data_IF_427102054410
#
_entry.id   IF_427102054410
#
_cell.length_a   1.000
_cell.length_b   1.000
_cell.length_c   1.000
_cell.angle_alpha   90.00
_cell.angle_beta   90.00
_cell.angle_gamma   90.00
#
_symmetry.space_group_name_H-M   'P 1'
#
loop_
_entity.id
_entity.type
_entity.pdbx_description
1 polymer ?
#
# COMPACT_ATOMS: atom_id res chain seq x y z
N UNK A 1 -10.15 -27.40 26.85
CA UNK A 1 -10.40 -26.71 25.41
C UNK A 1 -8.80 -26.51 25.16
N UNK A 2 -8.10 -27.61 24.96
CA UNK A 2 -7.34 -28.29 24.68
C UNK A 2 -6.05 -27.35 23.70
N UNK A 3 -4.40 -26.92 24.04
CA UNK A 3 -3.57 -26.74 23.24
C UNK A 3 -3.88 -26.95 21.63
N UNK A 4 -4.07 -28.05 21.17
CA UNK A 4 -4.25 -28.61 19.45
C UNK A 4 -4.90 -27.83 18.86
N UNK A 5 -6.29 -26.80 19.43
CA UNK A 5 -7.12 -26.25 17.92
C UNK A 5 -6.51 -24.91 17.32
N UNK A 6 -5.60 -24.30 17.62
CA UNK A 6 -4.66 -23.50 17.23
C UNK A 6 -3.47 -23.07 16.17
N UNK A 7 -3.63 -24.52 15.75
CA UNK A 7 -2.67 -25.38 14.77
C UNK A 7 -2.72 -25.14 13.41
N UNK A 8 -4.23 -24.66 13.27
CA UNK A 8 -5.08 -25.40 11.62
C UNK A 8 -5.07 -23.63 10.87
N UNK A 9 -4.59 -22.55 11.71
CA UNK A 9 -4.99 -21.52 10.93
C UNK A 9 -3.81 -21.29 10.34
N UNK A 10 -3.72 -22.42 9.25
CA UNK A 10 -2.81 -21.75 8.42
C UNK A 10 -2.48 -20.25 7.57
N UNK A 11 -0.93 -19.98 7.70
CA UNK A 11 -0.97 -18.91 7.37
C UNK A 11 -1.00 -19.42 5.89
N UNK A 12 -1.12 -18.36 4.98
CA UNK A 12 -0.73 -18.85 3.52
C UNK A 12 0.65 -18.85 3.28
N UNK A 13 1.29 -20.13 3.31
CA UNK A 13 2.31 -20.09 2.34
C UNK A 13 2.63 -19.65 1.27
N UNK A 14 3.08 -18.44 1.25
CA UNK A 14 3.49 -17.57 0.31
C UNK A 14 4.87 -17.81 -0.61
N UNK A 15 4.51 -19.73 -1.09
CA UNK A 15 5.43 -20.35 -1.82
C UNK A 15 6.54 -19.46 -2.39
N UNK A 16 7.66 -19.70 -2.37
CA UNK A 16 8.98 -18.92 -2.83
C UNK A 16 8.58 -18.61 -4.01
N UNK A 17 8.18 -17.69 -4.89
CA UNK A 17 8.32 -17.83 -6.23
C UNK A 17 9.79 -17.09 -6.55
N UNK A 18 10.73 -18.00 -6.30
CA UNK A 18 12.03 -17.89 -6.34
C UNK A 18 12.77 -18.31 -7.87
N UNK A 19 12.31 -19.55 -8.29
CA UNK A 19 13.31 -19.91 -9.76
C UNK A 19 12.76 -20.47 -10.60
N UNK A 20 10.80 -19.95 -11.03
CA UNK A 20 10.57 -19.33 -12.27
C UNK A 20 10.72 -18.61 -13.04
N UNK A 21 10.38 -17.28 -12.39
CA UNK A 21 10.71 -15.97 -12.34
C UNK A 21 11.43 -15.92 -13.51
N UNK A 22 12.92 -16.97 -13.53
CA UNK A 22 14.18 -16.59 -14.78
C UNK A 22 13.55 -17.10 -15.81
N UNK A 23 12.72 -17.93 -16.24
CA UNK A 23 12.18 -18.59 -17.07
C UNK A 23 10.88 -18.18 -17.98
N UNK A 24 10.28 -17.33 -17.07
CA UNK A 24 9.05 -16.78 -17.92
C UNK A 24 9.78 -15.71 -18.80
N UNK A 25 8.85 -15.40 -19.68
CA UNK A 25 9.00 -14.42 -21.23
C UNK A 25 8.34 -12.75 -20.05
N UNK A 26 9.13 -11.82 -20.75
CA UNK A 26 8.01 -10.79 -20.05
C UNK A 26 7.03 -10.38 -20.39
N UNK A 27 6.55 -10.84 -20.91
CA UNK A 27 4.57 -10.86 -21.24
C UNK A 27 4.19 -12.01 -20.33
N UNK A 28 5.07 -12.77 -19.79
CA UNK A 28 4.23 -13.77 -19.12
C UNK A 28 4.17 -13.05 -17.45
N UNK A 29 5.74 -12.57 -17.31
CA UNK A 29 5.73 -11.82 -16.24
C UNK A 29 4.97 -10.37 -15.90
N UNK A 30 4.39 -9.63 -17.00
CA UNK A 30 3.56 -8.86 -17.08
C UNK A 30 1.83 -9.14 -16.85
N UNK A 31 1.97 -10.34 -16.85
CA UNK A 31 0.53 -10.57 -16.53
C UNK A 31 0.53 -11.33 -15.52
N UNK A 32 0.99 -12.20 -15.00
CA UNK A 32 1.41 -12.22 -13.79
C UNK A 32 1.65 -11.40 -12.60
N UNK A 33 1.95 -10.08 -13.17
CA UNK A 33 2.07 -9.04 -12.16
C UNK A 33 0.48 -8.07 -12.06
N UNK A 34 -0.23 -8.08 -13.45
CA UNK A 34 -1.24 -7.59 -13.39
C UNK A 34 -2.43 -8.08 -13.63
N UNK A 35 -2.36 -9.06 -14.58
CA UNK A 35 -3.48 -9.97 -14.58
C UNK A 35 -4.03 -10.89 -13.28
N UNK A 36 -3.31 -11.97 -13.25
CA UNK A 36 -3.54 -12.74 -12.58
C UNK A 36 -4.04 -13.17 -11.66
N UNK A 37 -4.23 -11.78 -10.40
CA UNK A 37 -4.93 -11.66 -8.99
C UNK A 37 -6.38 -11.43 -9.74
N UNK A 38 -6.40 -10.33 -10.47
CA UNK A 38 -7.77 -10.32 -11.11
C UNK A 38 -8.68 -11.14 -11.88
N UNK A 39 -7.73 -12.76 -12.17
CA UNK A 39 -8.64 -13.91 -12.75
C UNK A 39 -8.70 -14.95 -11.92
N UNK A 40 -8.03 -14.85 -10.72
CA UNK A 40 -7.77 -15.41 -9.63
C UNK A 40 -8.76 -15.39 -8.83
N UNK A 41 -9.02 -14.26 -8.78
CA UNK A 41 -10.16 -13.57 -7.29
C UNK A 41 -10.70 -12.32 -8.01
N UNK A 42 -11.62 -12.76 -8.65
CA UNK A 42 -12.31 -11.42 -9.07
C UNK A 42 -13.40 -10.64 -8.05
N UNK A 43 -13.75 -11.34 -7.10
CA UNK A 43 -14.17 -10.56 -6.40
C UNK A 43 -13.75 -9.70 -5.36
N UNK A 44 -12.07 -9.66 -5.12
CA UNK A 44 -11.40 -8.37 -4.85
C UNK A 44 -10.70 -8.02 -5.89
N UNK A 45 -11.02 -7.81 -7.11
CA UNK A 45 -10.58 -6.97 -7.92
C UNK A 45 -11.60 -6.00 -8.76
N UNK A 46 -10.93 -4.70 -8.89
CA UNK A 46 -11.90 -3.67 -9.34
C UNK A 46 -11.81 -3.57 -10.76
N UNK A 47 -11.08 -4.59 -11.46
CA UNK A 47 -11.19 -5.23 -12.59
C UNK A 47 -12.73 -5.09 -13.34
N UNK A 48 -13.95 -5.49 -13.33
CA UNK A 48 -14.94 -6.04 -13.34
C UNK A 48 -15.98 -4.19 -13.42
N UNK A 49 -15.27 -3.43 -12.74
CA UNK A 49 -15.25 -1.85 -13.20
C UNK A 49 -16.59 -1.96 -11.87
N UNK A 50 -17.54 -1.06 -12.62
CA UNK A 50 -18.87 -0.62 -11.88
C UNK A 50 -19.83 -1.51 -11.47
N UNK A 51 -19.99 -1.72 -9.91
CA UNK A 51 -21.29 -2.77 -10.09
C UNK A 51 -22.73 -2.09 -10.53
N UNK A 52 -23.87 -3.27 -11.01
CA UNK A 52 -25.07 -2.87 -11.49
C UNK A 52 -25.79 -1.57 -11.06
N UNK A 53 -25.96 -1.45 -9.75
CA UNK A 53 -26.30 -0.62 -8.94
C UNK A 53 -25.58 1.11 -9.08
N UNK A 54 -24.53 0.58 -8.60
CA UNK A 54 -23.85 1.85 -9.06
C UNK A 54 -23.67 3.03 -10.19
N UNK A 55 -23.89 1.79 -11.57
CA UNK A 55 -24.55 1.89 -12.67
C UNK A 55 -25.49 2.61 -13.48
N UNK A 56 -26.53 2.59 -12.87
CA UNK A 56 -27.56 2.94 -13.05
C UNK A 56 -28.22 3.95 -11.34
N UNK A 57 -27.56 4.18 -10.92
CA UNK A 57 -28.12 4.89 -10.04
C UNK A 57 -27.53 6.72 -10.04
N UNK A 58 -26.52 7.09 -11.27
CA UNK A 58 -26.69 8.55 -11.33
C UNK A 58 -27.71 8.33 -12.89
N UNK A 59 -28.50 7.60 -13.23
CA UNK A 59 -29.30 7.65 -13.96
C UNK A 59 -30.80 7.82 -13.50
N UNK A 60 -30.94 7.10 -12.14
CA UNK A 60 -32.60 7.25 -11.39
C UNK A 60 -32.15 8.72 -10.62
N UNK A 61 -30.57 8.99 -10.20
CA UNK A 61 -31.14 10.52 -9.19
C UNK A 61 -31.26 11.82 -10.40
N UNK A 62 -30.53 11.70 -11.89
CA UNK A 62 -30.99 12.74 -12.59
C UNK A 62 -32.41 12.20 -13.03
N UNK A 63 -33.08 11.30 -13.05
CA UNK A 63 -34.71 11.45 -13.43
C UNK A 63 -35.48 11.99 -12.22
N UNK A 64 -34.96 11.55 -11.22
CA UNK A 64 -35.99 11.75 -10.02
C UNK A 64 -35.54 13.53 -9.51
N UNK A 65 -34.11 13.64 -9.96
CA UNK A 65 -34.07 15.05 -10.03
C UNK A 65 -35.05 15.82 -11.52
N UNK A 66 -34.80 15.79 -12.25
CA UNK A 66 -35.59 16.20 -13.62
C UNK A 66 -37.26 15.91 -13.40
N UNK A 67 -37.32 15.02 -12.38
CA UNK A 67 -39.35 14.86 -12.10
C UNK A 67 -39.26 15.96 -11.54
N UNK A 68 -39.04 16.04 -10.22
CA UNK A 68 -38.61 17.05 -9.30
C UNK A 68 -38.92 18.81 -10.06
N UNK A 69 -38.25 18.98 -10.45
CA UNK A 69 -37.75 20.13 -11.13
C UNK A 69 -38.74 20.23 -12.23
N UNK A 70 -39.91 19.35 -12.83
CA UNK A 70 -41.46 19.73 -13.96
C UNK A 70 -42.17 19.76 -12.81
N UNK A 71 -41.88 19.26 -11.60
CA UNK A 71 -43.27 19.30 -10.80
C UNK A 71 -43.28 20.43 -9.95
N UNK A 72 -42.05 21.04 -9.04
CA UNK A 72 -41.95 21.79 -8.48
C UNK A 72 -40.50 22.75 -8.06
N UNK A 73 -40.16 23.52 -9.36
CA UNK A 73 -38.57 23.84 -9.57
C UNK A 73 -38.12 24.57 -8.18
N UNK A 74 -38.97 25.20 -7.72
CA UNK A 74 -38.58 25.78 -6.80
C UNK A 74 -38.33 24.92 -5.09
N UNK A 75 -39.25 24.30 -5.22
CA UNK A 75 -39.30 23.21 -3.79
C UNK A 75 -37.72 22.04 -3.80
N UNK A 76 -37.81 21.67 -5.33
CA UNK A 76 -36.92 20.91 -5.62
C UNK A 76 -35.13 21.48 -5.82
N UNK A 77 -35.17 23.40 -6.23
CA UNK A 77 -33.88 23.60 -5.40
C UNK A 77 -33.30 23.82 -4.00
N UNK A 78 -34.83 24.02 -3.54
CA UNK A 78 -34.13 24.13 -1.81
C UNK A 78 -33.74 23.11 -1.34
N UNK A 79 -34.55 21.61 -1.52
CA UNK A 79 -34.29 20.28 -1.26
C UNK A 79 -32.55 20.27 -1.52
N UNK A 80 -32.55 20.22 -2.54
CA UNK A 80 -31.13 20.17 -2.99
C UNK A 80 -30.55 20.59 -2.63
N UNK A 81 -29.77 22.14 -2.58
CA UNK A 81 -29.76 23.03 -1.65
C UNK A 81 -29.65 22.65 0.06
N UNK A 82 -30.45 22.16 0.82
CA UNK A 82 -30.13 21.73 1.68
C UNK A 82 -29.40 20.03 1.78
N UNK A 83 -29.91 19.32 1.10
CA UNK A 83 -29.05 18.15 0.81
C UNK A 83 -27.70 18.70 1.09
N UNK A 84 -27.10 19.49 -0.51
CA UNK A 84 -25.95 20.10 -0.14
C UNK A 84 -25.56 20.70 0.99
N UNK A 85 -25.69 21.44 1.95
CA UNK A 85 -25.59 21.75 2.73
C UNK A 85 -25.38 21.05 3.75
N UNK A 86 -25.92 19.90 3.98
CA UNK A 86 -25.83 18.71 4.66
C UNK A 86 -24.64 17.50 4.61
N UNK A 87 -24.67 17.44 3.14
CA UNK A 87 -23.62 16.56 3.22
C UNK A 87 -22.49 17.64 3.69
N UNK A 88 -22.16 18.93 3.29
CA UNK A 88 -21.07 19.86 3.54
C UNK A 88 -20.93 19.84 4.98
N UNK A 89 -21.83 20.29 5.78
CA UNK A 89 -21.73 20.23 7.30
C UNK A 89 -21.32 18.92 7.92
N UNK A 90 -22.05 17.97 7.30
CA UNK A 90 -21.08 16.30 7.94
C UNK A 90 -19.98 16.13 7.42
N UNK A 91 -19.16 16.53 6.86
CA UNK A 91 -17.90 16.53 6.28
C UNK A 91 -17.12 17.32 6.79
N UNK A 92 -17.31 18.84 6.85
CA UNK A 92 -16.77 19.95 7.64
C UNK A 92 -16.80 19.58 9.32
N UNK A 93 -18.05 19.07 9.58
CA UNK A 93 -17.91 18.59 11.24
C UNK A 93 -17.04 17.41 11.82
N UNK A 94 -16.57 16.48 10.10
CA UNK A 94 -15.79 15.19 10.59
C UNK A 94 -14.36 15.66 10.41
N UNK A 95 -14.00 16.83 10.01
CA UNK A 95 -12.60 16.82 9.41
C UNK A 95 -12.05 18.46 10.78
N UNK A 96 -13.41 19.03 11.21
CA UNK A 96 -12.74 19.46 12.21
C UNK A 96 -12.67 18.47 13.73
N UNK A 97 -13.91 17.38 13.67
CA UNK A 97 -13.50 16.80 14.89
C UNK A 97 -12.49 15.87 15.00
N UNK A 98 -12.10 15.56 13.67
CA UNK A 98 -10.72 14.68 13.49
C UNK A 98 -9.55 15.34 13.58
N UNK A 99 -9.18 16.72 13.25
CA UNK A 99 -8.08 17.94 14.23
C UNK A 99 -8.31 17.41 15.38
N UNK A 100 -9.17 17.86 16.24
CA UNK A 100 -9.32 18.28 17.55
C UNK A 100 -8.91 16.46 18.11
N UNK A 101 -9.37 15.38 17.37
CA UNK A 101 -8.93 14.31 18.03
C UNK A 101 -8.09 13.48 18.21
N UNK A 102 -6.71 14.24 17.15
CA UNK A 102 -5.36 13.90 17.05
C UNK A 102 -4.53 13.89 18.00
N UNK A 103 -4.28 15.27 18.72
CA UNK A 103 -3.92 14.81 20.00
C UNK A 103 -4.06 14.34 20.70
N UNK A 104 -5.09 13.80 21.08
CA UNK A 104 -5.55 12.89 22.46
C UNK A 104 -5.42 11.81 21.58
N UNK A 105 -5.21 11.01 20.84
CA UNK A 105 -4.69 9.80 19.77
C UNK A 105 -3.41 9.46 20.07
N UNK A 106 -2.42 10.70 19.75
CA UNK A 106 -1.10 10.91 20.09
C UNK A 106 -1.07 10.95 21.86
N UNK A 107 -1.50 11.07 22.60
CA UNK A 107 -1.76 10.74 23.45
C UNK A 107 -1.26 9.62 23.83
N UNK A 108 -2.97 8.87 23.85
CA UNK A 108 -2.73 7.99 24.35
C UNK A 108 -1.71 6.79 23.50
N UNK A 109 -1.44 6.68 22.29
CA UNK A 109 -0.64 5.99 21.94
C UNK A 109 0.88 6.14 22.28
N UNK A 110 1.35 7.63 22.70
CA UNK A 110 2.51 7.38 23.88
C UNK A 110 2.44 7.00 24.94
N UNK A 111 1.38 7.09 25.57
CA UNK A 111 0.91 6.33 26.65
C UNK A 111 1.16 5.12 26.80
N UNK A 112 0.59 3.97 25.74
CA UNK A 112 0.74 2.83 25.68
C UNK A 112 2.39 2.44 24.82
N UNK A 113 2.85 3.24 24.21
CA UNK A 113 4.37 2.95 24.14
C UNK A 113 5.11 3.05 25.30
N UNK A 114 5.07 3.90 25.90
CA UNK A 114 5.67 4.07 27.61
C UNK A 114 5.43 3.11 28.14
N UNK A 115 4.37 2.52 28.50
CA UNK A 115 3.84 1.07 28.97
C UNK A 115 4.60 0.24 28.50
N UNK A 116 4.65 -0.11 27.52
CA UNK A 116 5.35 -1.25 26.45
C UNK A 116 6.70 -0.98 26.93
N UNK A 117 7.28 0.08 26.71
CA UNK A 117 8.86 0.39 26.97
C UNK A 117 8.92 0.02 28.45
N UNK A 118 8.09 0.75 29.38
CA UNK A 118 8.60 0.04 30.60
C UNK A 118 8.67 -1.36 31.08
N UNK A 119 7.52 -2.37 30.37
CA UNK A 119 7.22 -3.44 30.55
C UNK A 119 8.36 -4.11 30.04
N UNK A 120 8.97 -3.94 29.05
CA UNK A 120 10.43 -4.71 28.66
C UNK A 120 11.39 -4.17 29.73
N UNK A 121 11.57 -3.03 30.04
CA UNK A 121 12.42 -2.68 31.20
C UNK A 121 12.67 -3.43 32.26
N UNK A 122 11.51 -3.84 32.51
CA UNK A 122 11.29 -4.79 33.60
C UNK A 122 12.12 -5.93 33.48
N UNK A 123 11.69 -6.53 32.16
CA UNK A 123 12.04 -7.85 31.10
C UNK A 123 13.28 -8.17 31.72
N UNK A 124 14.22 -7.02 31.49
CA UNK A 124 15.66 -6.60 31.38
C UNK A 124 16.01 -6.37 29.59
N UNK A 125 15.16 -6.41 28.76
CA UNK A 125 14.55 -6.29 27.35
C UNK A 125 14.96 -4.53 26.99
N UNK A 126 15.98 -4.56 26.37
CA UNK A 126 15.94 -3.30 25.84
C UNK A 126 15.38 -2.94 24.61
N UNK A 127 14.32 -2.03 24.87
CA UNK A 127 13.32 -1.88 23.06
C UNK A 127 14.27 -1.66 21.99
N UNK A 128 15.48 -0.96 22.20
CA UNK A 128 16.78 -0.75 21.14
C UNK A 128 17.57 -2.19 20.84
N UNK A 129 17.42 -2.51 21.53
CA UNK A 129 18.21 -4.29 21.86
C UNK A 129 17.12 -5.56 21.40
N UNK A 130 16.14 -5.06 21.49
CA UNK A 130 15.42 -6.55 20.80
C UNK A 130 15.60 -6.90 19.05
N UNK A 131 16.46 -5.52 18.80
CA UNK A 131 17.31 -6.28 17.26
C UNK A 131 18.47 -6.98 17.61
N UNK A 132 18.51 -7.22 18.69
CA UNK A 132 20.26 -8.24 19.07
C UNK A 132 19.82 -9.43 18.93
N UNK A 133 18.76 -9.98 19.10
CA UNK A 133 18.20 -11.18 19.10
C UNK A 133 17.86 -11.22 17.36
N UNK A 134 19.02 -10.86 16.61
CA UNK A 134 18.88 -10.82 15.51
C UNK A 134 18.58 -12.36 14.48
N UNK A 135 19.23 -13.90 15.58
CA UNK A 135 19.04 -14.70 14.81
C UNK A 135 17.66 -15.31 14.46
N UNK A 136 16.76 -14.54 15.34
CA UNK A 136 15.18 -15.01 14.58
C UNK A 136 14.37 -13.91 13.83
N UNK A 137 15.22 -13.45 13.27
CA UNK A 137 14.06 -12.07 12.53
C UNK A 137 14.14 -12.53 11.07
N UNK A 138 13.41 -12.60 10.38
CA UNK A 138 13.06 -12.96 8.88
C UNK A 138 13.61 -12.03 7.98
N UNK A 139 13.41 -12.30 6.56
CA UNK A 139 14.01 -11.79 5.85
C UNK A 139 13.17 -10.65 5.21
N UNK A 140 13.36 -9.21 5.24
CA UNK A 140 12.10 -8.25 4.85
C UNK A 140 12.56 -7.31 3.32
N UNK A 141 11.40 -7.79 2.36
CA UNK A 141 11.27 -6.88 1.23
C UNK A 141 10.90 -5.51 1.25
N UNK A 142 11.13 -4.46 0.63
CA UNK A 142 10.83 -3.13 1.13
C UNK A 142 10.73 -3.03 -0.68
N UNK A 143 9.50 -2.95 -1.29
CA UNK A 143 8.89 -2.50 -2.48
C UNK A 143 8.85 -0.80 -2.28
N UNK A 144 9.86 0.02 -3.59
CA UNK A 144 9.74 0.88 -3.69
C UNK A 144 9.31 1.85 -5.07
N UNK A 145 8.19 1.67 -5.55
CA UNK A 145 7.72 2.21 -6.74
C UNK A 145 8.54 3.70 -7.06
N UNK A 146 9.34 3.82 -7.73
CA UNK A 146 9.61 5.36 -8.45
C UNK A 146 9.13 5.52 -9.35
N UNK A 147 8.57 7.02 -10.32
CA UNK A 147 8.21 7.16 -10.99
C UNK A 147 8.36 8.90 -11.78
N UNK A 148 9.24 9.29 -12.15
CA UNK A 148 9.79 11.25 -12.55
C UNK A 148 10.53 11.58 -10.84
N UNK A 149 11.32 11.21 -10.53
CA UNK A 149 11.33 11.59 -8.97
C UNK A 149 13.37 11.69 -8.81
N UNK A 150 13.63 11.80 -10.43
CA UNK A 150 14.84 11.49 -10.75
C UNK A 150 15.91 12.77 -9.46
N UNK A 151 15.17 13.79 -9.18
CA UNK A 151 15.87 14.49 -8.02
C UNK A 151 16.06 14.24 -6.15
N UNK A 152 14.91 13.21 -6.34
CA UNK A 152 14.98 12.56 -5.00
C UNK A 152 15.33 11.54 -4.87
N UNK A 153 15.28 10.54 -5.70
CA UNK A 153 15.55 9.07 -5.42
C UNK A 153 17.25 8.96 -4.92
N UNK A 154 18.19 9.64 -4.71
CA UNK A 154 19.28 9.38 -4.38
C UNK A 154 19.11 9.44 -2.54
N UNK A 155 18.27 10.49 -2.03
CA UNK A 155 18.30 10.81 -1.06
C UNK A 155 17.33 9.74 -0.22
N UNK A 156 16.13 9.08 -1.00
CA UNK A 156 15.46 7.80 -0.79
C UNK A 156 16.35 6.51 -0.85
N UNK A 157 17.14 6.46 -1.50
CA UNK A 157 17.97 5.43 -1.41
C UNK A 157 19.50 5.32 -0.19
N UNK A 158 19.40 6.44 0.02
CA UNK A 158 20.20 6.39 1.82
C UNK A 158 19.27 6.94 2.81
N UNK A 159 18.35 7.55 2.82
CA UNK A 159 17.52 7.31 4.19
C UNK A 159 16.86 5.61 4.45
N UNK A 160 16.55 4.59 3.09
CA UNK A 160 16.45 3.64 3.40
C UNK A 160 18.10 2.64 3.40
N UNK A 161 19.08 2.56 3.20
CA UNK A 161 20.03 2.35 3.48
C UNK A 161 20.26 2.66 5.33
N UNK A 162 19.57 3.67 5.58
CA UNK A 162 19.77 3.65 6.89
C UNK A 162 18.63 3.33 8.09
N UNK A 163 18.45 1.87 7.39
CA UNK A 163 17.01 1.51 8.46
C UNK A 163 17.56 0.95 9.42
N UNK A 164 16.98 0.91 10.51
CA UNK A 164 17.29 0.62 12.05
C UNK A 164 16.67 -1.27 11.77
N UNK A 165 17.34 -2.39 10.91
CA UNK A 165 16.99 -3.45 10.41
C UNK A 165 18.61 -4.02 10.08
N UNK A 166 19.21 -5.53 10.43
CA UNK A 166 20.32 -5.99 9.86
C UNK A 166 20.35 -6.07 8.33
N UNK A 167 21.01 -4.98 7.48
CA UNK A 167 21.55 -5.36 6.66
C UNK A 167 21.32 -6.87 5.41
N UNK A 168 21.81 -7.41 6.26
CA UNK A 168 22.06 -8.58 5.26
C UNK A 168 20.42 -9.58 5.35
N UNK A 169 19.35 -8.86 6.14
CA UNK A 169 18.00 -9.34 6.08
C UNK A 169 17.37 -8.62 5.94
N UNK A 170 17.62 -7.54 5.43
CA UNK A 170 17.00 -6.13 4.47
C UNK A 170 16.66 -6.12 2.59
N UNK A 171 15.89 -6.82 2.22
CA UNK A 171 15.21 -6.60 0.56
C UNK A 171 14.97 -5.49 0.19
N UNK A 172 15.65 -4.77 -0.47
CA UNK A 172 14.94 -3.38 -0.71
C UNK A 172 15.23 -3.12 -2.06
N UNK A 173 13.68 -3.30 -2.81
CA UNK A 173 13.62 -2.96 -4.38
C UNK A 173 13.10 -1.68 -4.52
N UNK A 174 13.93 -1.18 -5.49
CA UNK A 174 13.45 -0.18 -5.86
C UNK A 174 13.29 -0.14 -7.44
N UNK A 175 12.15 0.10 -7.35
CA UNK A 175 11.16 -0.50 -8.94
C UNK A 175 10.77 1.16 -9.40
N UNK A 176 11.87 1.10 -10.78
CA UNK A 176 11.69 1.56 -11.95
C UNK A 176 11.03 1.64 -13.31
N UNK A 177 10.13 2.38 -13.32
CA UNK A 177 9.64 2.24 -14.66
C UNK A 177 10.33 2.56 -15.73
N UNK A 178 10.65 1.63 -17.23
CA UNK A 178 11.66 1.48 -17.83
C UNK A 178 11.39 2.68 -18.98
N UNK A 179 10.59 3.63 -19.09
CA UNK A 179 10.34 4.40 -19.60
C UNK A 179 10.62 5.67 -19.12
N UNK A 180 11.25 5.62 -17.81
CA UNK A 180 12.08 7.11 -16.73
C UNK A 180 13.20 6.91 -16.72
N UNK A 181 13.92 7.02 -18.01
CA UNK A 181 15.37 6.69 -17.78
C UNK A 181 16.36 7.58 -17.51
N UNK A 182 15.81 9.23 -17.21
CA UNK A 182 16.34 9.70 -16.05
C UNK A 182 16.25 9.75 -14.57
N UNK A 183 15.21 8.71 -14.28
CA UNK A 183 15.36 8.43 -12.56
C UNK A 183 15.79 7.02 -12.44
N UNK A 184 16.04 6.31 -13.57
CA UNK A 184 16.73 5.07 -13.90
C UNK A 184 18.75 5.57 -13.56
N UNK A 185 18.71 6.35 -14.31
CA UNK A 185 20.48 6.90 -14.15
C UNK A 185 20.42 7.32 -13.06
N UNK A 186 19.72 8.46 -12.61
CA UNK A 186 19.83 9.22 -11.04
C UNK A 186 19.58 7.98 -9.93
N UNK A 187 19.33 7.17 -10.19
CA UNK A 187 19.11 5.99 -9.11
C UNK A 187 20.36 5.21 -9.32
N UNK A 188 21.25 4.77 -10.16
CA UNK A 188 22.33 4.58 -10.79
C UNK A 188 23.65 5.44 -10.12
N UNK A 189 23.52 6.34 -10.10
CA UNK A 189 24.81 7.61 -10.05
C UNK A 189 24.73 7.67 -8.07
N UNK A 190 23.18 7.26 -7.63
CA UNK A 190 23.44 7.19 -6.23
C UNK A 190 24.24 6.03 -5.89
N UNK A 191 24.97 4.77 -6.35
CA UNK A 191 25.50 4.35 -6.23
C UNK A 191 25.01 3.20 -4.86
N UNK A 192 24.02 2.80 -4.89
CA UNK A 192 22.88 1.71 -4.03
C UNK A 192 23.86 1.03 -3.01
N UNK A 193 23.69 0.91 -1.87
CA UNK A 193 24.27 -0.41 -0.97
C UNK A 193 23.79 -1.89 -1.66
N UNK A 194 24.80 -3.02 -1.57
CA UNK A 194 23.87 -4.26 -1.39
C UNK A 194 22.84 -4.55 -1.24
N UNK A 195 22.22 -4.24 -0.04
CA UNK A 195 20.93 -4.22 0.20
C UNK A 195 19.58 -3.71 -1.01
N UNK A 196 19.88 -2.58 -1.49
CA UNK A 196 19.45 -1.98 -2.57
C UNK A 196 19.42 -2.72 -3.80
N UNK A 197 18.54 -3.24 -4.45
CA UNK A 197 18.49 -3.42 -5.69
C UNK A 197 17.56 -2.67 -6.37
N UNK A 198 17.98 -2.45 -7.72
CA UNK A 198 17.03 -1.58 -8.71
C UNK A 198 16.62 -2.53 -9.75
N UNK A 199 15.01 -2.22 -9.92
CA UNK A 199 14.60 -3.55 -10.86
C UNK A 199 13.58 -2.56 -12.08
N UNK A 200 14.17 -2.63 -13.43
CA UNK A 200 13.16 -1.86 -14.42
C UNK A 200 12.19 -2.85 -14.18
N UNK A 201 10.76 -1.99 -14.20
CA UNK A 201 9.42 -2.54 -14.53
C UNK A 201 9.69 -2.58 -15.93
N UNK A 202 9.32 -3.60 -16.64
CA UNK A 202 8.69 -2.72 -18.44
C UNK A 202 7.72 -2.13 -18.33
N UNK A 203 7.82 -1.71 -19.34
CA UNK A 203 6.68 -0.67 -19.85
C UNK A 203 5.47 -1.32 -20.70
N UNK A 204 4.34 -0.93 -19.91
CA UNK A 204 2.87 -1.44 -19.99
C UNK A 204 1.53 -0.83 -19.31
N UNK A 205 0.71 -1.13 -19.99
CA UNK A 205 -0.42 -0.37 -19.12
C UNK A 205 -1.37 -1.51 -17.84
N UNK A 206 -2.03 -0.97 -17.43
CA UNK A 206 -2.15 0.10 -16.19
C UNK A 206 -1.09 0.73 -16.09
N UNK A 207 0.23 2.14 -16.38
CA UNK A 207 1.12 2.62 -15.65
C UNK A 207 0.46 3.18 -14.09
N UNK A 208 0.49 2.05 -13.10
CA UNK A 208 0.51 2.49 -11.54
C UNK A 208 1.71 1.68 -10.80
N UNK A 209 1.75 2.44 -9.38
CA UNK A 209 2.03 1.91 -8.43
C UNK A 209 1.68 0.19 -7.95
N UNK A 210 0.59 0.25 -7.76
CA UNK A 210 0.00 -1.24 -7.51
C UNK A 210 0.97 -2.24 -8.30
N UNK A 211 0.92 -2.39 -10.05
CA UNK A 211 1.29 -2.68 -10.88
C UNK A 211 2.91 -3.14 -10.58
N UNK A 212 3.64 -1.65 -10.58
CA UNK A 212 4.86 -1.85 -10.22
C UNK A 212 5.24 -2.77 -8.81
N UNK A 213 4.83 -2.84 -8.01
CA UNK A 213 4.47 -3.62 -6.71
C UNK A 213 4.16 -4.82 -6.85
N UNK A 214 3.56 -5.15 -8.03
CA UNK A 214 2.98 -6.55 -8.10
C UNK A 214 4.28 -6.92 -8.57
N UNK A 215 4.62 -6.81 -9.72
CA UNK A 215 6.19 -7.30 -10.32
C UNK A 215 7.16 -6.93 -9.40
N UNK A 216 7.43 -6.46 -8.83
CA UNK A 216 8.37 -6.21 -7.78
C UNK A 216 8.18 -7.54 -6.64
N UNK A 217 7.36 -7.80 -6.40
CA UNK A 217 6.92 -9.60 -5.67
C UNK A 217 7.52 -10.83 -6.28
N UNK A 218 7.33 -10.59 -7.41
CA UNK A 218 8.08 -11.66 -8.47
C UNK A 218 9.38 -11.75 -7.83
N UNK A 219 10.36 -10.63 -7.76
CA UNK A 219 11.69 -10.45 -7.44
C UNK A 219 11.92 -10.44 -6.04
N UNK A 220 10.84 -10.77 -4.66
CA UNK A 220 10.96 -10.15 -3.41
C UNK A 220 11.90 -11.57 -3.38
N UNK A 221 12.58 -11.51 -1.68
CA UNK A 221 13.39 -12.23 -1.24
C UNK A 221 13.33 -13.14 0.18
N UNK A 222 12.31 -11.95 0.55
CA UNK A 222 11.64 -11.58 1.90
C UNK A 222 10.71 -12.40 2.41
N UNK A 223 10.52 -13.30 3.74
CA UNK A 223 9.59 -13.71 4.28
C UNK A 223 8.27 -12.50 4.27
N UNK A 224 8.67 -11.50 4.47
CA UNK A 224 7.63 -10.42 4.98
C UNK A 224 7.51 -9.31 3.63
N UNK A 225 6.92 -8.57 2.91
CA UNK A 225 6.89 -7.74 2.19
C UNK A 225 6.08 -6.30 2.89
#
# INVERSE_FOLDING_TARGET
MTTDERAELGAPTAAPVSLDAARLSAAQLLYEASERFADDHPEYSAKPGLVRWQRYSPFVLAAVLVLGLLANWWVTLIVVLIAANLVFSINATFKVASTFFRPIAQLQHRRIMKAEAAELAELGLDPNNLLARAGDLPIYTILVPVYHEANVIGRIIDNLSHLHYPQGLLDILVLLEENDTETIEAARAAQPPASVRLLVVPDGEPRTKPRACNYGLLFAKGEYV
#
